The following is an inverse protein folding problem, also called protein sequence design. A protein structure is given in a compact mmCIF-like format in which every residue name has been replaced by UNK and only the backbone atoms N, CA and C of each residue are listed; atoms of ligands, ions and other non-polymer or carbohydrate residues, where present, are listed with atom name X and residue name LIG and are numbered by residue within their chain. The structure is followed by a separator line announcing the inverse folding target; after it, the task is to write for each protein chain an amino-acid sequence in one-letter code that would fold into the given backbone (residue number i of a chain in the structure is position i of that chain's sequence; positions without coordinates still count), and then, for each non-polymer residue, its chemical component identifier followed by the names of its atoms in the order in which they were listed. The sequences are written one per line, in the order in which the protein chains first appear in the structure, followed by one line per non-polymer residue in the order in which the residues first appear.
data_IF_224718551799
#
_entry.id   IF_224718551799
#
_cell.length_a   1.000
_cell.length_b   1.000
_cell.length_c   1.000
_cell.angle_alpha   90.00
_cell.angle_beta   90.00
_cell.angle_gamma   90.00
#
_symmetry.space_group_name_H-M   'P 1'
#
loop_
_entity.id
_entity.type
_entity.pdbx_description
1 polymer ?
#
# COMPACT_ATOMS: atom_id res chain seq x y z
N UNK A 1 15.41 -6.66 36.59
CA UNK A 1 14.19 -5.43 36.74
C UNK A 1 14.31 -4.75 36.49
N UNK A 2 13.03 -4.27 35.36
CA UNK A 2 11.81 -3.98 35.25
C UNK A 2 11.86 -2.31 34.42
N UNK A 3 11.29 -2.33 33.64
CA UNK A 3 10.66 -0.81 33.20
C UNK A 3 11.41 -0.72 31.65
N UNK A 4 11.55 -1.14 30.78
CA UNK A 4 11.40 -0.97 29.11
C UNK A 4 10.15 -1.72 28.70
N UNK A 5 9.40 -1.63 29.03
CA UNK A 5 7.67 -2.17 28.58
C UNK A 5 7.19 -0.55 27.96
N UNK A 6 6.47 -0.52 26.78
CA UNK A 6 5.25 0.01 26.22
C UNK A 6 5.74 1.69 25.68
N UNK A 7 6.20 1.37 24.49
CA UNK A 7 6.80 2.87 23.46
C UNK A 7 7.41 2.83 22.41
N UNK A 8 5.87 1.59 21.72
CA UNK A 8 6.16 1.34 20.44
C UNK A 8 4.45 0.34 20.15
N UNK A 9 3.36 1.01 20.26
CA UNK A 9 2.25 1.00 19.68
C UNK A 9 1.49 2.39 19.39
N UNK A 10 1.76 2.68 18.60
CA UNK A 10 0.87 3.74 17.50
C UNK A 10 1.48 4.82 16.84
N UNK A 11 2.14 4.08 15.75
CA UNK A 11 2.53 4.46 14.63
C UNK A 11 1.63 3.76 13.51
N UNK A 12 0.13 4.50 13.85
CA UNK A 12 -0.97 4.51 12.44
C UNK A 12 0.10 4.53 11.28
N UNK A 13 -0.61 3.59 10.20
CA UNK A 13 -0.12 3.42 9.20
C UNK A 13 -0.93 4.96 8.12
N UNK A 14 0.41 6.12 8.04
CA UNK A 14 0.13 6.85 7.64
C UNK A 14 0.79 6.69 6.20
N UNK A 15 -0.58 6.51 4.79
CA UNK A 15 -0.61 6.50 3.85
C UNK A 15 0.00 7.88 3.44
N UNK A 16 1.46 7.84 3.02
CA UNK A 16 2.09 8.87 2.26
C UNK A 16 1.81 10.23 2.74
N UNK A 17 2.19 10.84 4.25
CA UNK A 17 2.58 12.24 3.79
C UNK A 17 3.19 13.09 3.00
N UNK A 18 2.32 13.26 1.73
CA UNK A 18 3.35 14.41 1.00
C UNK A 18 2.39 15.36 0.25
N UNK A 19 2.62 16.49 0.64
CA UNK A 19 2.52 17.83 -0.02
C UNK A 19 1.08 18.63 0.91
N UNK A 20 1.88 19.73 1.48
CA UNK A 20 1.28 21.40 1.34
C UNK A 20 -0.21 21.51 1.28
N UNK A 21 -0.13 22.35 2.78
CA UNK A 21 -1.36 23.05 3.11
C UNK A 21 -1.31 24.12 1.70
N UNK A 22 -2.12 23.68 0.96
CA UNK A 22 -3.08 25.11 0.28
C UNK A 22 -4.64 25.28 1.17
N UNK A 23 -4.44 26.51 0.77
CA UNK A 23 -5.33 27.15 1.64
C UNK A 23 -6.77 26.90 1.42
N UNK A 24 -7.37 26.90 2.05
CA UNK A 24 -8.90 26.54 1.84
C UNK A 24 -9.77 27.40 1.42
N UNK A 25 -10.01 27.62 -0.23
CA UNK A 25 -10.69 28.11 -0.75
C UNK A 25 -11.70 26.82 -0.64
N UNK A 26 -13.21 27.70 -0.43
CA UNK A 26 -14.59 27.17 -0.41
C UNK A 26 -14.62 25.76 -1.38
N UNK A 27 -14.38 24.58 -0.41
CA UNK A 27 -14.26 23.09 -1.14
C UNK A 27 -15.66 22.90 -2.02
N UNK A 28 -16.98 23.58 -1.25
CA UNK A 28 -18.20 22.71 -1.66
C UNK A 28 -18.33 23.45 -2.79
N UNK A 29 -18.01 24.40 -3.79
CA UNK A 29 -18.04 24.68 -5.23
C UNK A 29 -17.92 23.89 -6.51
N UNK A 30 -16.76 22.65 -5.75
CA UNK A 30 -15.92 21.81 -6.83
C UNK A 30 -16.62 20.33 -6.52
N UNK A 31 -18.06 20.22 -5.74
CA UNK A 31 -18.14 18.95 -5.98
C UNK A 31 -19.37 19.08 -7.13
N UNK A 32 -19.19 18.05 -7.86
CA UNK A 32 -20.79 18.00 -8.89
C UNK A 32 -21.96 17.30 -8.25
N UNK A 33 -23.16 18.03 -9.02
CA UNK A 33 -24.50 17.94 -8.15
C UNK A 33 -24.69 16.68 -7.70
N UNK A 34 -24.44 15.64 -8.52
CA UNK A 34 -24.62 14.10 -7.86
C UNK A 34 -24.04 13.21 -6.76
N UNK A 35 -22.73 14.25 -6.93
CA UNK A 35 -22.12 13.93 -5.13
C UNK A 35 -22.46 14.50 -4.00
N UNK A 36 -22.72 15.72 -4.31
CA UNK A 36 -22.77 16.29 -2.82
C UNK A 36 -23.43 15.59 -1.87
N UNK A 37 -24.70 14.44 -1.62
CA UNK A 37 -25.42 14.20 -0.98
C UNK A 37 -24.47 12.99 -0.50
N UNK A 38 -23.50 12.46 -1.52
CA UNK A 38 -22.41 11.54 -1.08
C UNK A 38 -21.29 11.83 0.35
N UNK A 39 -20.67 13.01 -0.78
CA UNK A 39 -19.58 13.75 -0.06
C UNK A 39 -20.42 14.05 1.19
N UNK A 40 -21.76 14.38 1.58
CA UNK A 40 -22.23 15.11 2.65
C UNK A 40 -22.10 14.09 4.00
N UNK A 41 -22.75 12.50 3.20
CA UNK A 41 -22.71 11.35 4.56
C UNK A 41 -21.12 11.29 4.67
N UNK A 42 -20.12 11.45 3.66
CA UNK A 42 -19.20 10.76 4.42
C UNK A 42 -18.68 11.83 5.37
N UNK A 43 -18.44 12.82 4.64
CA UNK A 43 -17.91 14.15 6.06
C UNK A 43 -18.41 13.53 7.58
N UNK A 44 -19.76 13.01 7.17
CA UNK A 44 -20.35 12.96 8.16
C UNK A 44 -20.03 11.98 9.03
N UNK A 45 -19.37 11.26 8.55
CA UNK A 45 -18.98 9.63 8.69
C UNK A 45 -20.43 8.60 9.19
N UNK A 46 -20.97 9.42 8.17
CA UNK A 46 -22.74 8.67 8.19
C UNK A 46 -22.03 7.34 7.29
N UNK A 47 -23.04 5.76 6.92
CA UNK A 47 -22.73 4.88 6.49
C UNK A 47 -23.18 5.39 4.96
N UNK A 48 -22.70 5.05 3.93
CA UNK A 48 -23.19 5.06 2.85
C UNK A 48 -23.51 4.05 2.10
N UNK A 49 -25.00 4.06 1.41
CA UNK A 49 -25.43 3.16 1.06
C UNK A 49 -25.10 2.56 -0.05
N UNK A 50 -26.00 0.85 -0.68
CA UNK A 50 -24.77 0.39 -1.82
C UNK A 50 -25.33 1.30 -3.47
N UNK A 51 -26.26 2.19 -2.75
CA UNK A 51 -26.33 2.84 -4.52
C UNK A 51 -25.47 3.99 -3.96
N UNK A 52 -25.12 4.75 -3.61
CA UNK A 52 -23.74 5.48 -3.09
C UNK A 52 -22.65 5.26 -3.12
N UNK A 53 -22.28 3.76 -3.11
CA UNK A 53 -21.32 3.12 -3.20
C UNK A 53 -20.94 2.45 -4.63
N UNK A 54 -22.06 2.24 -5.54
CA UNK A 54 -22.22 2.03 -6.71
C UNK A 54 -22.24 3.17 -7.67
N UNK A 55 -22.05 4.49 -7.20
CA UNK A 55 -22.09 5.67 -8.14
C UNK A 55 -20.57 6.07 -8.35
N UNK A 56 -19.82 5.86 -6.88
CA UNK A 56 -18.31 6.02 -6.59
C UNK A 56 -17.53 4.85 -7.16
N UNK A 57 -17.94 3.39 -7.27
CA UNK A 57 -17.45 2.56 -8.33
C UNK A 57 -17.66 2.94 -9.51
N UNK A 58 -18.72 3.40 -10.31
CA UNK A 58 -18.77 3.58 -11.49
C UNK A 58 -18.16 4.34 -12.56
N UNK A 59 -17.67 5.61 -11.36
CA UNK A 59 -17.23 6.81 -11.90
C UNK A 59 -15.42 6.17 -12.39
N UNK A 60 -15.69 5.01 -10.91
CA UNK A 60 -13.54 5.00 -10.69
C UNK A 60 -13.63 4.18 -11.29
N UNK A 61 -14.42 2.91 -12.27
CA UNK A 61 -14.06 2.15 -12.83
C UNK A 61 -13.67 2.79 -14.70
N UNK A 62 -14.89 4.53 -14.86
CA UNK A 62 -14.62 4.70 -15.86
C UNK A 62 -13.31 5.51 -16.26
N UNK A 63 -12.84 5.90 -15.05
CA UNK A 63 -11.35 6.56 -15.16
C UNK A 63 -10.54 5.08 -15.01
N UNK A 64 -10.44 4.83 -14.37
CA UNK A 64 -9.25 3.73 -14.40
C UNK A 64 -9.72 2.57 -16.30
N UNK A 65 -11.10 2.57 -16.91
CA UNK A 65 -10.88 2.11 -18.12
C UNK A 65 -9.87 2.76 -18.71
N UNK A 66 -9.86 4.23 -18.69
CA UNK A 66 -9.47 5.54 -19.51
C UNK A 66 -7.87 5.10 -19.29
N UNK A 67 -7.21 4.91 -18.32
CA UNK A 67 -6.13 5.17 -18.00
C UNK A 67 -5.20 3.50 -18.43
N UNK A 68 -6.12 2.24 -18.18
CA UNK A 68 -5.70 1.44 -19.35
C UNK A 68 -5.54 1.40 -20.64
N UNK A 69 -6.69 1.69 -20.91
CA UNK A 69 -6.38 2.44 -22.34
C UNK A 69 -4.80 3.02 -22.81
N UNK A 70 -4.93 3.76 -22.08
CA UNK A 70 -3.20 4.32 -22.81
C UNK A 70 -2.03 3.57 -22.15
N UNK A 71 -2.37 2.37 -21.99
CA UNK A 71 -1.60 1.43 -21.44
C UNK A 71 -1.35 0.04 -22.59
N UNK A 72 -2.40 0.23 -23.81
CA UNK A 72 -3.35 -1.04 -24.10
C UNK A 72 -3.35 -1.94 -23.86
N UNK A 73 -4.24 -1.82 -22.62
CA UNK A 73 -5.04 -2.73 -21.85
C UNK A 73 -6.45 -2.89 -21.66
N UNK A 74 -7.24 -2.34 -22.90
CA UNK A 74 -8.26 -2.25 -23.00
C UNK A 74 -9.45 -3.43 -22.65
N UNK A 75 -8.67 -4.31 -22.97
CA UNK A 75 -9.54 -5.87 -22.92
C UNK A 75 -9.25 -6.15 -21.20
N UNK A 76 -8.91 -5.65 -20.38
CA UNK A 76 -8.75 -5.80 -19.07
C UNK A 76 -10.29 -6.29 -18.61
N UNK A 77 -10.07 -7.18 -17.76
CA UNK A 77 -11.73 -7.01 -16.46
C UNK A 77 -11.35 -6.87 -15.48
N UNK A 78 -12.05 -5.80 -14.54
CA UNK A 78 -11.86 -4.91 -13.76
C UNK A 78 -13.21 -5.38 -12.52
N UNK A 79 -12.47 -6.37 -11.41
CA UNK A 79 -13.22 -6.60 -10.37
C UNK A 79 -13.78 -5.73 -8.96
N UNK A 80 -14.36 -5.19 -8.56
CA UNK A 80 -14.92 -4.49 -7.65
C UNK A 80 -15.41 -5.54 -6.50
N UNK A 81 -14.49 -4.98 -5.27
CA UNK A 81 -14.14 -5.21 -3.84
C UNK A 81 -14.35 -4.20 -3.01
N UNK A 82 -15.36 -4.71 -1.76
CA UNK A 82 -15.42 -3.70 -0.57
C UNK A 82 -14.25 -4.25 0.63
N UNK A 83 -13.33 -3.03 0.34
CA UNK A 83 -12.68 -3.30 1.16
C UNK A 83 -12.85 -3.19 3.03
N UNK A 84 -11.70 -3.92 3.71
CA UNK A 84 -11.71 -4.07 5.13
C UNK A 84 -12.37 -2.80 6.11
N UNK A 85 -11.87 -1.45 5.53
CA UNK A 85 -11.29 -0.36 5.92
C UNK A 85 -12.66 0.67 5.25
N UNK A 86 -13.65 0.22 4.35
CA UNK A 86 -14.38 1.16 4.16
C UNK A 86 -13.53 1.70 2.69
N UNK A 87 -12.72 1.09 2.16
CA UNK A 87 -11.91 1.39 0.66
C UNK A 87 -12.65 0.55 -0.18
N UNK A 88 -12.74 1.29 -1.64
CA UNK A 88 -13.14 -0.02 -2.79
C UNK A 88 -12.14 -0.02 -3.30
N UNK A 89 -11.82 -1.49 -3.67
CA UNK A 89 -10.65 -2.43 -4.24
C UNK A 89 -11.26 -2.63 -5.72
N UNK A 90 -10.25 -2.09 -7.01
CA UNK A 90 -10.52 -2.45 -7.85
C UNK A 90 -9.17 -3.51 -8.39
N UNK A 91 -9.68 -4.57 -8.56
CA UNK A 91 -8.61 -5.75 -9.23
C UNK A 91 -8.62 -5.99 -10.75
N UNK A 92 -7.35 -5.96 -11.72
CA UNK A 92 -7.32 -5.68 -13.02
C UNK A 92 -6.84 -7.10 -13.11
N UNK A 93 -7.75 -7.85 -14.39
CA UNK A 93 -7.39 -9.18 -14.42
C UNK A 93 -7.60 -8.93 -16.12
N UNK A 94 -6.94 -10.42 -16.90
CA UNK A 94 -7.18 -10.73 -17.95
C UNK A 94 -6.51 -9.92 -19.66
N UNK A 95 -5.21 -9.52 -18.92
CA UNK A 95 -4.11 -8.68 -20.06
C UNK A 95 -3.02 -8.51 -20.35
N UNK A 96 -2.09 -8.01 -20.62
CA UNK A 96 -1.00 -8.60 -20.30
C UNK A 96 -0.47 -7.26 -19.39
N UNK A 97 -0.79 -7.38 -17.99
CA UNK A 97 -0.38 -6.58 -16.94
C UNK A 97 0.59 -6.77 -16.38
N UNK A 98 1.97 -6.92 -16.80
CA UNK A 98 3.14 -7.43 -16.88
C UNK A 98 3.65 -5.65 -16.72
N UNK A 99 3.78 -4.86 -17.72
CA UNK A 99 3.93 -3.45 -17.90
C UNK A 99 3.39 -2.54 -16.75
N UNK A 100 2.31 -2.76 -16.64
CA UNK A 100 1.51 -2.14 -15.69
C UNK A 100 1.63 -2.47 -13.63
N UNK A 101 2.09 -3.82 -13.88
CA UNK A 101 3.04 -3.88 -12.59
C UNK A 101 4.50 -2.98 -12.43
N UNK A 102 5.14 -3.39 -13.72
CA UNK A 102 6.39 -2.83 -13.90
C UNK A 102 6.98 -3.32 -12.63
N UNK A 103 8.71 -3.00 -12.37
CA UNK A 103 9.78 -3.49 -11.65
C UNK A 103 9.22 -3.29 -10.34
N UNK A 104 9.11 -4.32 -9.69
CA UNK A 104 8.90 -4.08 -7.88
C UNK A 104 7.59 -3.66 -7.31
N UNK A 105 6.70 -3.36 -8.49
CA UNK A 105 5.62 -3.07 -8.54
C UNK A 105 5.43 -1.23 -8.50
N UNK A 106 6.48 -0.76 -8.84
CA UNK A 106 6.90 0.83 -8.81
C UNK A 106 5.74 1.57 -9.49
N UNK A 107 4.98 0.94 -11.19
CA UNK A 107 4.39 1.23 -11.99
C UNK A 107 3.02 1.35 -11.64
N UNK A 108 2.49 0.01 -11.31
CA UNK A 108 1.50 0.07 -10.10
C UNK A 108 0.78 1.02 -9.05
N UNK A 109 2.20 1.07 -7.64
CA UNK A 109 2.10 2.52 -7.54
C UNK A 109 2.14 4.21 -8.23
N UNK A 110 2.69 4.55 -9.24
CA UNK A 110 2.20 5.40 -10.16
C UNK A 110 0.90 5.52 -10.35
N UNK A 111 0.29 4.10 -10.98
CA UNK A 111 -0.66 4.04 -10.97
C UNK A 111 -2.14 4.24 -10.11
N UNK A 112 -1.68 3.61 -8.97
CA UNK A 112 -2.40 3.91 -7.95
C UNK A 112 -2.26 5.40 -7.70
N UNK A 113 -1.29 6.06 -7.44
CA UNK A 113 -1.01 7.72 -6.85
C UNK A 113 -2.11 8.19 -8.25
N UNK A 114 -2.09 8.68 -9.58
CA UNK A 114 -2.88 9.01 -10.51
C UNK A 114 -3.99 8.72 -10.49
N UNK A 115 -4.34 7.49 -10.48
CA UNK A 115 -6.13 6.88 -10.35
C UNK A 115 -6.82 7.78 -8.89
N UNK A 116 -6.15 7.82 -7.91
CA UNK A 116 -6.69 8.05 -6.82
C UNK A 116 -6.80 9.58 -7.06
N UNK A 117 -5.48 10.48 -7.79
CA UNK A 117 -6.10 11.93 -7.97
C UNK A 117 -6.75 12.42 -8.94
N UNK A 118 -7.53 11.20 -9.59
CA UNK A 118 -8.28 11.69 -10.98
C UNK A 118 -9.33 11.68 -10.32
N UNK A 119 -9.74 9.85 -9.67
CA UNK A 119 -10.90 10.04 -9.10
C UNK A 119 -11.91 10.77 -7.85
N UNK A 120 -10.36 11.50 -7.36
CA UNK A 120 -10.79 12.48 -6.26
C UNK A 120 -11.08 13.83 -6.80
N UNK A 121 -10.80 13.97 -7.95
CA UNK A 121 -10.76 15.45 -8.70
C UNK A 121 -11.71 14.97 -9.12
N UNK A 122 -12.45 14.13 -9.93
CA UNK A 122 -14.22 13.60 -10.04
C UNK A 122 -15.38 13.90 -9.16
N UNK A 123 -15.35 12.89 -7.81
CA UNK A 123 -15.73 13.23 -6.74
C UNK A 123 -16.23 14.85 -6.47
N UNK A 124 -14.86 15.05 -6.17
CA UNK A 124 -14.93 16.37 -5.49
C UNK A 124 -14.77 16.55 -4.19
N UNK A 125 -14.12 14.98 -3.82
CA UNK A 125 -13.64 14.57 -2.30
C UNK A 125 -12.87 13.61 -2.81
N UNK A 126 -12.46 13.43 -1.22
CA UNK A 126 -11.48 12.25 -1.09
C UNK A 126 -11.71 11.03 -0.45
N UNK A 127 -11.82 9.87 -1.47
CA UNK A 127 -12.58 8.59 -1.18
C UNK A 127 -11.09 7.34 -1.22
N UNK A 128 -11.25 6.67 -0.34
CA UNK A 128 -10.44 5.73 -0.35
C UNK A 128 -10.67 4.60 -1.81
N UNK A 129 -9.91 4.88 -2.68
CA UNK A 129 -9.86 4.25 -3.88
C UNK A 129 -8.54 3.73 -3.84
N UNK A 130 -8.26 1.24 -4.14
CA UNK A 130 -6.98 1.08 -4.22
C UNK A 130 -7.15 0.29 -5.50
N UNK A 131 -6.12 0.25 -6.64
CA UNK A 131 -5.80 -0.93 -7.73
C UNK A 131 -5.01 -1.56 -7.33
N UNK A 132 -5.37 -2.88 -7.33
CA UNK A 132 -4.56 -3.68 -7.40
C UNK A 132 -4.60 -5.07 -8.81
N UNK A 133 -3.78 -5.58 -9.09
CA UNK A 133 -3.41 -6.37 -10.40
C UNK A 133 -3.06 -7.53 -10.07
N UNK A 134 -4.25 -8.72 -10.86
CA UNK A 134 -3.94 -9.57 -10.18
C UNK A 134 -4.02 -10.38 -8.65
N UNK A 135 -3.70 -9.21 -7.79
CA UNK A 135 -4.02 -9.95 -6.28
C UNK A 135 -2.52 -9.91 -6.84
N UNK A 136 -1.27 -8.79 -6.96
CA UNK A 136 -0.28 -8.40 -6.63
C UNK A 136 0.41 -8.09 -5.71
N UNK A 137 -0.58 -7.16 -5.02
CA UNK A 137 0.14 -6.66 -3.66
C UNK A 137 0.18 -8.06 -2.13
N UNK A 138 -0.97 -8.99 -2.58
CA UNK A 138 -0.92 -10.19 -2.00
C UNK A 138 0.66 -11.43 -2.16
N UNK A 139 0.46 -11.45 -4.22
CA UNK A 139 1.66 -12.27 -4.12
C UNK A 139 3.28 -11.41 -3.97
N UNK A 140 3.29 -10.25 -4.07
CA UNK A 140 4.37 -9.79 -3.05
C UNK A 140 4.76 -9.93 -1.71
N UNK A 141 4.08 -9.62 -1.17
CA UNK A 141 3.87 -10.05 -0.21
C UNK A 141 4.24 -10.84 0.52
N UNK A 142 3.98 -12.40 0.23
CA UNK A 142 4.13 -13.24 0.27
C UNK A 142 5.71 -14.15 -0.19
N UNK A 143 5.74 -13.05 -1.50
CA UNK A 143 7.25 -13.50 -1.80
C UNK A 143 8.67 -12.58 -0.48
N UNK A 144 8.07 -11.57 -0.08
CA UNK A 144 8.89 -10.11 0.51
C UNK A 144 8.82 -11.71 1.27
N UNK A 145 7.54 -12.72 2.19
CA UNK A 145 7.91 -13.02 3.76
C UNK A 145 8.48 -14.95 3.39
N UNK A 146 8.59 -15.30 2.06
CA UNK A 146 9.68 -16.02 1.89
C UNK A 146 11.17 -15.65 1.45
N UNK A 147 11.30 -14.33 1.35
CA UNK A 147 12.44 -13.87 1.44
C UNK A 147 13.24 -13.62 2.55
N UNK A 148 12.39 -13.18 3.61
CA UNK A 148 12.90 -12.94 5.02
C UNK A 148 13.02 -14.69 6.05
N UNK A 149 12.14 -15.29 5.55
CA UNK A 149 12.73 -16.30 6.16
C UNK A 149 13.98 -16.91 5.57
N UNK A 150 13.86 -17.16 4.30
CA UNK A 150 14.94 -17.59 3.41
C UNK A 150 16.05 -17.05 3.85
N UNK A 151 16.43 -15.70 4.51
CA UNK A 151 17.49 -14.73 4.44
C UNK A 151 17.85 -15.22 5.95
N UNK A 152 16.63 -15.66 6.98
CA UNK A 152 16.88 -16.08 8.63
C UNK A 152 17.95 -17.26 8.52
N UNK A 153 17.43 -18.59 7.72
CA UNK A 153 18.10 -19.34 7.52
C UNK A 153 19.78 -19.44 7.17
N UNK A 154 19.44 -18.54 6.12
CA UNK A 154 21.07 -18.51 5.90
C UNK A 154 21.66 -17.36 6.56
N UNK A 155 21.38 -16.53 7.41
CA UNK A 155 21.96 -15.77 8.48
C UNK A 155 22.35 -16.89 9.33
N UNK A 156 21.30 -18.13 10.12
CA UNK A 156 22.03 -19.19 11.24
C UNK A 156 22.81 -20.28 10.47
N UNK A 157 22.78 -20.49 9.06
CA UNK A 157 23.49 -21.51 8.63
C UNK A 157 24.97 -21.01 8.87
N UNK A 158 25.06 -19.82 8.48
CA UNK A 158 26.55 -19.03 8.25
C UNK A 158 26.78 -18.63 9.03
N UNK A 159 26.42 -19.07 10.23
CA UNK A 159 26.60 -17.50 11.48
C UNK A 159 26.97 -16.56 11.07
N UNK A 160 26.48 -15.46 9.99
CA UNK A 160 26.64 -14.53 9.73
C UNK A 160 25.64 -13.53 9.20
N UNK A 161 25.26 -12.48 9.31
CA UNK A 161 24.64 -11.45 8.86
C UNK A 161 24.18 -11.13 7.66
N UNK A 162 23.32 -10.90 7.52
CA UNK A 162 22.38 -10.88 6.18
C UNK A 162 21.86 -9.71 5.46
N UNK A 163 22.12 -8.88 4.25
CA UNK A 163 21.54 -8.12 4.24
C UNK A 163 20.78 -8.02 3.32
N UNK A 164 19.81 -7.66 2.92
CA UNK A 164 18.49 -7.57 1.99
C UNK A 164 18.97 -6.47 0.73
N UNK A 165 18.13 -6.76 -0.53
CA UNK A 165 18.26 -5.35 -1.21
C UNK A 165 17.56 -4.12 -0.25
N UNK A 166 17.81 -3.00 -0.90
CA UNK A 166 17.03 -1.92 -0.57
C UNK A 166 15.80 -1.85 -1.05
N UNK A 167 14.67 -1.40 0.09
CA UNK A 167 13.99 -1.48 -0.34
C UNK A 167 13.05 -0.18 0.72
N UNK A 168 11.27 0.15 0.22
CA UNK A 168 10.83 1.19 1.20
C UNK A 168 10.49 0.86 2.64
N UNK A 169 9.84 1.82 3.21
CA UNK A 169 9.48 1.19 4.56
C UNK A 169 8.81 0.56 5.12
N UNK A 170 7.47 0.65 4.21
CA UNK A 170 6.35 -0.62 4.26
C UNK A 170 6.52 -2.17 4.16
N UNK A 171 7.52 -2.26 3.11
CA UNK A 171 8.25 -3.61 2.75
C UNK A 171 9.68 -4.05 3.85
N UNK A 172 10.10 -2.99 4.34
CA UNK A 172 11.31 -3.20 5.56
C UNK A 172 10.08 -3.58 6.61
N UNK A 173 8.89 -3.47 7.11
CA UNK A 173 7.76 -3.50 8.07
C UNK A 173 7.35 -5.21 7.86
N UNK A 174 6.97 -5.16 6.91
CA UNK A 174 6.49 -6.87 6.15
C UNK A 174 7.94 -7.52 6.93
N UNK A 175 8.94 -7.21 6.41
CA UNK A 175 10.11 -8.02 7.06
C UNK A 175 10.76 -7.95 8.62
N UNK A 176 10.25 -7.29 8.81
CA UNK A 176 10.44 -7.26 10.48
C UNK A 176 9.34 -7.95 11.05
N UNK A 177 7.98 -7.81 10.84
CA UNK A 177 7.27 -8.57 11.10
C UNK A 177 7.37 -10.18 11.11
N UNK A 178 7.64 -10.41 9.64
CA UNK A 178 7.67 -11.95 9.56
C UNK A 178 8.49 -12.25 10.64
N UNK A 179 9.72 -12.05 10.36
CA UNK A 179 11.06 -12.28 11.87
C UNK A 179 10.89 -11.95 13.25
N UNK A 180 9.99 -11.62 13.41
CA UNK A 180 9.48 -10.72 14.75
C UNK A 180 9.20 -12.10 15.53
N UNK A 181 8.77 -13.56 15.09
CA UNK A 181 8.63 -14.66 15.96
C UNK A 181 9.60 -15.82 15.82
N UNK A 182 11.05 -15.27 15.49
CA UNK A 182 11.83 -16.55 15.61
C UNK A 182 12.81 -15.66 16.30
N UNK A 183 13.50 -16.70 17.50
CA UNK A 183 13.80 -15.85 18.52
C UNK A 183 15.75 -16.42 17.80
N UNK A 184 16.05 -17.15 16.97
CA UNK A 184 17.10 -17.21 16.91
C UNK A 184 17.75 -15.87 15.89
N UNK A 185 16.91 -15.08 15.63
CA UNK A 185 17.19 -13.93 14.79
C UNK A 185 17.14 -12.70 14.93
N UNK A 186 17.90 -11.55 14.59
CA UNK A 186 17.42 -10.49 14.96
C UNK A 186 17.69 -9.51 13.59
N UNK A 187 16.19 -8.53 13.46
CA UNK A 187 16.05 -7.49 12.32
C UNK A 187 17.02 -5.93 12.78
N UNK A 188 17.44 -5.50 11.56
CA UNK A 188 17.43 -3.64 11.77
C UNK A 188 17.78 -3.22 10.57
N UNK A 189 16.49 -1.91 10.65
CA UNK A 189 17.22 -1.43 9.14
C UNK A 189 18.64 -0.72 9.03
N UNK A 190 18.97 -0.45 8.33
CA UNK A 190 20.48 0.05 7.95
C UNK A 190 20.30 1.05 6.43
N UNK A 191 20.97 2.10 6.88
CA UNK A 191 21.43 2.89 5.53
C UNK A 191 20.44 4.38 5.44
N UNK A 192 20.44 5.03 4.32
CA UNK A 192 19.44 5.86 4.19
C UNK A 192 19.00 5.49 3.25
N UNK A 193 17.86 6.49 3.13
CA UNK A 193 16.88 5.82 1.85
C UNK A 193 17.43 6.92 0.91
N UNK A 194 17.46 6.50 -0.70
CA UNK A 194 16.80 5.34 -1.22
C UNK A 194 17.32 3.78 -1.03
N UNK A 195 18.64 3.95 -0.49
CA UNK A 195 19.55 2.68 -0.14
C UNK A 195 19.24 1.97 1.18
N UNK A 196 18.92 2.56 1.99
CA UNK A 196 18.11 1.72 3.23
C UNK A 196 17.23 0.25 3.01
N UNK A 197 17.73 -0.80 3.56
CA UNK A 197 18.03 -2.19 3.67
C UNK A 197 17.55 -3.02 5.08
N UNK A 198 17.07 -4.27 5.21
CA UNK A 198 16.88 -4.67 6.39
C UNK A 198 18.21 -5.78 6.36
N UNK A 199 18.66 -5.75 7.64
CA UNK A 199 19.60 -6.97 7.89
C UNK A 199 19.37 -7.70 8.95
N UNK A 200 19.69 -9.06 8.79
CA UNK A 200 18.89 -10.11 9.53
C UNK A 200 20.51 -10.31 10.29
N UNK A 201 20.66 -10.72 11.38
CA UNK A 201 21.01 -10.64 12.42
C UNK A 201 21.16 -12.25 13.23
N UNK A 202 22.19 -13.69 13.42
CA UNK A 202 22.09 -14.47 14.13
C UNK A 202 22.14 -14.03 15.48
N UNK A 203 20.91 -14.56 16.16
CA UNK A 203 20.65 -13.50 18.04
C UNK A 203 21.82 -14.08 18.43
N UNK A 204 22.73 -14.59 18.47
CA UNK A 204 24.32 -15.41 19.29
C UNK A 204 25.30 -14.48 18.69
N UNK A 205 25.02 -13.50 17.95
CA UNK A 205 26.20 -13.15 17.85
C UNK A 205 25.92 -11.47 18.52
N UNK A 206 24.58 -11.01 19.41
CA UNK A 206 24.61 -9.84 19.64
C UNK A 206 24.92 -10.40 21.28
N UNK A 207 25.22 -11.22 21.79
CA UNK A 207 25.98 -11.20 22.84
C UNK A 207 27.29 -10.79 23.42
N UNK A 208 28.07 -10.56 22.41
CA UNK A 208 29.57 -10.00 22.34
C UNK A 208 29.98 -9.04 21.64
N UNK A 209 29.08 -7.92 22.40
CA UNK A 209 29.43 -6.05 22.33
C UNK A 209 29.00 -5.94 23.52
#
# INVERSE_FOLDING_TARGET
MAEFEEEVLEEEFEAGEACDEQPAADETSLIPEEFVEVARKYKAHESLSDDDLDLIADTSIEVLRTLLGFFGAEGATIDEYDGGDGELIFDVSNADLALLIGRHGKTLESLQYMFSAIVHNKLGFKFPVVVDIESYKNRRRAKLEAIAKSSAARALQRGQEVRLHPMKSYKRKIVHLTLRSNPNVVTHSEGQEPNRCVVVVPASKKQGK
#
